data_IF_354475544288
#
_entry.id   IF_354475544288
#
_cell.length_a   1.000
_cell.length_b   1.000
_cell.length_c   1.000
_cell.angle_alpha   90.00
_cell.angle_beta   90.00
_cell.angle_gamma   90.00
#
_symmetry.space_group_name_H-M   'P 1'
#
loop_
_entity.id
_entity.type
_entity.pdbx_description
1 polymer ?
#
# COMPACT_ATOMS: atom_id res chain seq x y z
N UNK A 1 -19.62 -3.93 24.03
CA UNK A 1 -20.08 -3.26 22.70
C UNK A 1 -19.19 -3.61 21.79
N UNK A 2 -18.89 -4.93 21.03
CA UNK A 2 -17.46 -4.97 19.93
C UNK A 2 -17.93 -4.01 18.64
N UNK A 3 -17.07 -2.56 18.38
CA UNK A 3 -17.25 -2.46 17.45
C UNK A 3 -17.20 -3.45 15.93
N UNK A 4 -17.94 -3.06 14.92
CA UNK A 4 -18.29 -4.06 13.81
C UNK A 4 -16.94 -4.20 12.93
N UNK A 5 -16.33 -5.15 13.08
CA UNK A 5 -14.87 -5.55 12.46
C UNK A 5 -15.24 -5.66 10.75
N UNK A 6 -15.49 -4.81 9.87
CA UNK A 6 -15.99 -5.74 8.33
C UNK A 6 -14.95 -6.54 7.81
N UNK A 7 -14.92 -8.12 7.99
CA UNK A 7 -14.26 -9.14 7.91
C UNK A 7 -13.72 -9.28 6.79
N UNK A 8 -12.62 -7.99 5.87
CA UNK A 8 -11.98 -7.60 4.88
C UNK A 8 -10.26 -7.36 5.82
N UNK A 9 -9.74 -8.50 5.88
CA UNK A 9 -8.29 -8.82 5.76
C UNK A 9 -7.34 -8.40 4.49
N UNK A 10 -7.57 -8.64 3.53
CA UNK A 10 -6.98 -8.20 2.42
C UNK A 10 -8.02 -7.93 1.07
N UNK A 11 -7.40 -7.06 0.39
CA UNK A 11 -7.68 -7.07 -1.03
C UNK A 11 -6.61 -7.34 -2.05
N UNK A 12 -7.07 -8.03 -2.74
CA UNK A 12 -6.47 -8.59 -4.09
C UNK A 12 -6.80 -7.63 -5.19
N UNK A 13 -5.60 -7.29 -5.97
CA UNK A 13 -5.46 -6.72 -7.40
C UNK A 13 -4.92 -6.98 -8.01
N UNK A 14 -5.51 -6.53 -9.89
CA UNK A 14 -4.32 -7.25 -10.68
C UNK A 14 -3.17 -6.20 -11.14
N UNK A 15 -2.72 -4.82 -10.52
CA UNK A 15 -1.80 -4.31 -11.03
C UNK A 15 -1.83 -2.89 -10.12
N UNK A 16 -0.80 -2.71 -8.89
CA UNK A 16 -0.96 -1.51 -7.88
C UNK A 16 -0.61 -0.49 -8.89
N UNK A 17 0.22 -0.36 -9.57
CA UNK A 17 0.35 0.85 -10.84
C UNK A 17 -1.05 1.07 -10.84
N UNK A 18 -2.07 0.96 -10.93
CA UNK A 18 -3.38 1.42 -11.52
C UNK A 18 -4.28 1.68 -10.56
N UNK A 19 -3.91 1.96 -9.37
CA UNK A 19 -4.68 1.98 -8.17
C UNK A 19 -5.09 3.40 -7.74
N UNK A 20 -3.44 4.21 -8.30
CA UNK A 20 -3.26 5.83 -8.02
C UNK A 20 -3.55 6.31 -8.69
N UNK A 21 -3.42 7.74 -8.90
CA UNK A 21 -2.99 9.10 -9.97
C UNK A 21 -2.03 9.25 -10.11
N UNK A 22 -0.84 9.10 -8.78
CA UNK A 22 0.33 9.78 -8.40
C UNK A 22 0.65 8.30 -7.19
N UNK A 23 2.20 8.39 -7.00
CA UNK A 23 2.76 7.70 -5.88
C UNK A 23 2.33 7.99 -4.70
N UNK A 24 2.13 9.39 -4.61
CA UNK A 24 1.67 10.05 -3.18
C UNK A 24 -0.12 9.82 -2.86
N UNK A 25 -0.64 9.87 -3.62
CA UNK A 25 -2.28 8.75 -3.67
C UNK A 25 -2.16 7.37 -3.14
N UNK A 26 -1.32 6.85 -3.65
CA UNK A 26 -1.30 5.42 -3.55
C UNK A 26 -0.65 5.25 -2.12
N UNK A 27 0.71 6.00 -1.67
CA UNK A 27 0.62 5.73 -0.43
C UNK A 27 0.16 6.41 0.61
N UNK A 28 -0.79 7.01 0.11
CA UNK A 28 -1.76 7.64 1.53
C UNK A 28 -2.93 6.29 1.53
N UNK A 29 -3.58 6.00 0.35
CA UNK A 29 -4.06 4.55 0.62
C UNK A 29 -3.67 3.45 1.07
N UNK A 30 -2.27 3.44 0.64
CA UNK A 30 -1.71 1.76 1.28
C UNK A 30 -2.06 2.36 2.95
N UNK A 31 -1.51 3.50 3.20
CA UNK A 31 -1.89 3.78 5.08
C UNK A 31 -2.96 3.68 5.70
N UNK A 32 -4.17 4.79 4.65
CA UNK A 32 -5.22 4.23 5.63
C UNK A 32 -5.81 2.64 5.36
N UNK A 33 -5.57 2.02 4.45
CA UNK A 33 -5.99 0.32 4.30
C UNK A 33 -4.82 -0.36 5.48
N UNK A 34 -3.41 0.07 5.86
CA UNK A 34 -2.52 -0.32 7.03
C UNK A 34 -3.42 -0.08 8.09
N UNK A 35 -4.30 1.02 8.63
CA UNK A 35 -4.73 1.51 9.52
C UNK A 35 -5.69 0.79 10.28
N UNK A 36 -6.09 0.00 9.25
CA UNK A 36 -7.63 -1.11 9.45
C UNK A 36 -6.97 -2.06 9.12
N UNK A 37 -5.54 -2.39 9.32
CA UNK A 37 -5.10 -4.29 9.20
C UNK A 37 -5.55 -4.62 8.09
N UNK A 38 -5.70 -3.85 6.85
CA UNK A 38 -5.94 -4.64 5.67
C UNK A 38 -4.67 -5.07 4.95
N UNK A 39 -4.49 -5.89 4.55
CA UNK A 39 -3.30 -6.24 3.35
C UNK A 39 -4.02 -5.78 1.99
N UNK A 40 -2.77 -5.69 1.06
CA UNK A 40 -2.95 -5.54 -0.32
C UNK A 40 -2.34 -6.05 -1.04
N UNK A 41 -2.49 -7.56 -1.78
CA UNK A 41 -1.71 -8.21 -2.89
C UNK A 41 -1.87 -7.92 -4.46
N UNK A 42 -1.03 -7.55 -4.92
CA UNK A 42 -1.20 -7.95 -6.55
C UNK A 42 -0.95 -9.37 -7.01
N UNK A 43 -1.54 -9.58 -7.98
CA UNK A 43 -1.74 -10.75 -8.73
C UNK A 43 -0.80 -11.11 -9.49
N UNK A 44 0.21 -10.03 -9.80
CA UNK A 44 1.69 -10.69 -10.60
C UNK A 44 2.81 -10.99 -9.28
N UNK A 45 2.25 -10.94 -7.62
CA UNK A 45 2.95 -11.43 -7.23
C UNK A 45 4.15 -10.44 -6.09
N UNK A 46 3.31 -9.15 -6.68
CA UNK A 46 4.03 -8.10 -5.51
C UNK A 46 3.04 -7.81 -4.84
N UNK A 47 3.43 -8.53 -3.53
CA UNK A 47 2.38 -8.32 -2.50
C UNK A 47 3.06 -6.75 -1.76
N UNK A 48 2.40 -6.03 -1.53
CA UNK A 48 2.80 -4.57 -0.59
C UNK A 48 2.08 -4.62 0.77
N UNK A 49 2.96 -5.46 1.23
CA UNK A 49 2.63 -6.10 2.72
C UNK A 49 3.73 -5.42 3.81
N UNK A 50 2.88 -3.92 3.84
CA UNK A 50 3.79 -2.85 4.82
C UNK A 50 4.26 -3.77 6.69
N UNK A 51 3.60 -5.10 6.77
CA UNK A 51 4.15 -6.09 8.06
C UNK A 51 4.95 -6.45 7.96
N UNK A 52 5.77 -6.97 6.85
CA UNK A 52 6.61 -7.31 6.13
C UNK A 52 7.96 -6.94 6.32
N UNK A 53 9.61 -7.02 5.89
CA UNK A 53 10.23 -6.21 5.86
C UNK A 53 10.63 -6.15 4.62
N UNK A 54 10.56 -6.88 3.77
CA UNK A 54 10.56 -6.64 2.28
C UNK A 54 9.43 -5.42 2.03
N UNK A 55 8.68 -5.63 1.97
CA UNK A 55 7.18 -4.59 1.96
C UNK A 55 7.66 -3.15 2.54
N UNK A 56 8.17 -3.03 4.17
CA UNK A 56 8.76 -1.65 4.48
C UNK A 56 10.04 -1.10 3.38
N UNK A 57 11.26 -1.91 3.10
CA UNK A 57 12.26 -1.59 2.25
C UNK A 57 11.54 -0.95 1.27
N UNK A 58 10.41 -1.71 0.29
CA UNK A 58 9.98 -1.09 -0.62
C UNK A 58 9.30 0.15 -0.66
N UNK A 59 8.42 0.27 0.21
CA UNK A 59 7.96 1.80 1.09
C UNK A 59 9.23 2.94 1.04
N UNK A 60 9.85 2.25 1.37
CA UNK A 60 11.22 3.41 1.59
C UNK A 60 11.77 3.55 0.37
N UNK A 61 12.19 2.97 -0.20
CA UNK A 61 12.93 3.20 -1.60
C UNK A 61 11.94 4.07 -2.87
N UNK A 62 10.65 3.37 -2.67
CA UNK A 62 9.34 4.24 -3.32
C UNK A 62 9.36 6.03 -2.39
N UNK A 63 9.38 6.03 -1.67
CA UNK A 63 9.10 7.27 -0.69
C UNK A 63 10.26 8.17 -1.38
N UNK A 64 11.53 7.61 -1.52
CA UNK A 64 12.92 8.39 -1.61
C UNK A 64 12.92 8.88 -3.58
N UNK A 65 12.10 8.18 -4.10
CA UNK A 65 11.85 8.28 -6.04
C UNK A 65 10.91 9.20 -5.75
N UNK A 66 9.62 9.18 -4.70
CA UNK A 66 8.85 10.14 -5.04
C UNK A 66 8.79 11.60 -4.42
N UNK A 67 9.99 11.83 -3.81
CA UNK A 67 10.74 12.80 -3.04
C UNK A 67 11.53 13.31 -4.17
N UNK A 68 12.37 12.93 -4.72
CA UNK A 68 13.14 12.95 -5.80
C UNK A 68 12.76 13.58 -6.93
N UNK A 69 11.09 12.91 -7.56
CA UNK A 69 10.34 13.80 -8.49
C UNK A 69 9.25 14.59 -8.13
N UNK A 70 9.15 14.72 -6.59
CA UNK A 70 9.12 16.54 -6.17
C UNK A 70 9.66 17.82 -6.53
N UNK A 71 10.86 17.24 -6.10
CA UNK A 71 11.84 18.51 -6.26
C UNK A 71 12.14 18.66 -8.36
N UNK A 72 11.93 18.48 -9.05
CA UNK A 72 11.63 18.34 -10.36
C UNK A 72 10.45 19.54 -10.94
#
# INVERSE_FOLDING_TARGET
MKKGVSDVSAILVAELSRWGRSTTDFLHTLRELESWKVSVIAMNGMAFDLSSPHGRMLATLHSGIAEFERDR
#
